data_IF_781738645534
#
_entry.id   IF_781738645534
#
_cell.length_a   1.000
_cell.length_b   1.000
_cell.length_c   1.000
_cell.angle_alpha   90.00
_cell.angle_beta   90.00
_cell.angle_gamma   90.00
#
_symmetry.space_group_name_H-M   'P 1'
#
loop_
_entity.id
_entity.type
_entity.pdbx_description
1 polymer ?
#
# COMPACT_ATOMS: atom_id res chain seq x y z
N UNK A 1 8.96 -12.77 22.13
CA UNK A 1 7.14 -13.19 21.65
C UNK A 1 6.35 -11.93 21.21
N UNK A 2 6.73 -11.59 20.15
CA UNK A 2 5.82 -10.65 19.63
C UNK A 2 4.05 -11.11 19.51
N UNK A 3 2.94 -10.50 20.35
CA UNK A 3 2.08 -10.53 20.37
C UNK A 3 0.96 -9.60 19.10
N UNK A 4 1.34 -9.96 18.04
CA UNK A 4 -0.18 -9.48 16.96
C UNK A 4 -1.05 -9.88 17.01
N UNK A 5 -2.01 -9.36 18.03
CA UNK A 5 -3.23 -9.77 17.81
C UNK A 5 -3.97 -9.28 16.58
N UNK A 6 -4.17 -9.91 15.79
CA UNK A 6 -4.53 -10.02 14.55
C UNK A 6 -6.36 -9.50 14.92
N UNK A 7 -6.63 -7.99 14.21
CA UNK A 7 -7.90 -7.64 14.36
C UNK A 7 -9.16 -8.56 12.94
N UNK A 8 -9.76 -9.38 13.63
CA UNK A 8 -10.90 -10.26 12.88
C UNK A 8 -12.27 -9.14 11.92
N UNK A 9 -11.66 -8.43 11.91
CA UNK A 9 -13.20 -7.06 11.92
C UNK A 9 -12.49 -7.01 10.49
N UNK A 10 -11.82 -7.16 9.81
CA UNK A 10 -11.20 -6.75 8.04
C UNK A 10 -11.67 -7.98 7.27
N UNK A 11 -11.84 -9.35 7.68
CA UNK A 11 -11.44 -10.17 7.16
C UNK A 11 -13.37 -10.54 6.30
N UNK A 12 -14.39 -9.60 7.00
CA UNK A 12 -15.64 -9.67 6.43
C UNK A 12 -16.25 -8.95 5.42
N UNK A 13 -15.29 -8.89 4.70
CA UNK A 13 -15.57 -8.12 2.75
C UNK A 13 -15.94 -9.15 2.21
N UNK A 14 -17.15 -9.92 2.39
CA UNK A 14 -17.75 -10.84 1.29
C UNK A 14 -17.75 -10.81 0.05
N UNK A 15 -16.23 -11.48 -0.28
CA UNK A 15 -15.96 -11.81 -1.96
C UNK A 15 -14.47 -11.53 -2.34
N UNK A 16 -13.98 -11.06 -1.41
CA UNK A 16 -12.35 -11.06 -1.40
C UNK A 16 -11.61 -11.65 -0.56
N UNK A 17 -10.88 -12.57 -0.59
CA UNK A 17 -10.06 -13.22 0.25
C UNK A 17 -9.10 -12.74 0.41
N UNK A 18 -8.96 -11.73 1.36
CA UNK A 18 -7.73 -10.84 1.78
C UNK A 18 -7.37 -11.86 2.71
N UNK A 19 -5.95 -12.50 1.98
CA UNK A 19 -5.38 -13.13 2.39
C UNK A 19 -4.81 -12.44 3.15
N UNK A 20 -4.28 -12.35 4.87
CA UNK A 20 -3.64 -11.26 5.44
C UNK A 20 -1.72 -11.46 4.98
N UNK A 21 -1.47 -10.46 4.08
CA UNK A 21 0.11 -10.97 3.41
C UNK A 21 0.77 -9.89 4.54
N UNK A 22 1.32 -10.73 4.94
CA UNK A 22 2.90 -10.44 6.09
C UNK A 22 3.81 -9.46 5.37
N UNK A 23 3.91 -7.52 5.83
CA UNK A 23 3.88 -7.01 5.02
C UNK A 23 5.87 -6.91 5.14
N UNK A 24 6.66 -6.29 4.47
CA UNK A 24 8.21 -6.69 4.83
C UNK A 24 8.39 -5.67 6.01
N UNK A 25 9.42 -6.01 6.59
CA UNK A 25 9.83 -4.64 7.58
C UNK A 25 9.83 -3.08 7.21
N UNK A 26 10.31 -2.94 5.65
CA UNK A 26 10.69 -1.78 4.72
C UNK A 26 9.01 -1.30 4.04
N UNK A 27 8.45 -2.41 3.58
CA UNK A 27 6.67 -1.83 4.13
C UNK A 27 6.09 -1.26 4.94
N UNK A 28 6.37 -2.13 5.93
CA UNK A 28 5.66 -1.26 7.27
C UNK A 28 6.81 0.14 7.63
N UNK A 29 7.35 0.36 7.26
CA UNK A 29 8.17 1.61 7.76
C UNK A 29 7.86 2.83 6.80
N UNK A 30 7.36 2.18 5.21
CA UNK A 30 6.73 2.99 4.40
C UNK A 30 5.82 3.77 5.12
N UNK A 31 4.96 2.79 5.38
CA UNK A 31 3.20 2.88 5.93
C UNK A 31 3.31 3.79 6.92
N UNK A 32 4.34 3.77 7.70
CA UNK A 32 4.29 4.60 8.90
C UNK A 32 4.96 5.95 8.64
N UNK A 33 5.70 6.20 7.90
CA UNK A 33 5.82 7.94 7.41
C UNK A 33 4.69 8.07 6.42
N UNK A 34 4.46 7.13 5.85
CA UNK A 34 3.42 7.58 5.12
C UNK A 34 1.95 8.51 6.02
N UNK A 35 1.55 7.68 6.99
CA UNK A 35 0.79 7.96 7.86
C UNK A 35 1.27 9.69 8.94
N UNK A 36 2.14 9.48 8.89
CA UNK A 36 2.64 10.97 9.42
C UNK A 36 2.84 12.09 8.80
N UNK A 37 2.46 12.07 7.47
CA UNK A 37 2.10 12.99 6.56
C UNK A 37 0.71 14.13 6.48
N UNK A 38 1.27 15.33 6.09
CA UNK A 38 -0.11 15.93 6.45
C UNK A 38 -1.01 15.62 5.00
N UNK A 39 -2.26 15.78 4.87
CA UNK A 39 -3.23 15.17 3.86
C UNK A 39 -2.55 16.10 2.46
N UNK A 40 -1.51 17.24 2.42
CA UNK A 40 -1.57 17.25 0.99
C UNK A 40 -0.47 16.79 0.72
N UNK A 41 0.67 16.42 1.34
CA UNK A 41 1.95 15.55 0.79
C UNK A 41 1.41 14.19 0.60
N UNK A 42 0.28 13.79 1.42
CA UNK A 42 0.00 12.36 1.13
C UNK A 42 -1.04 12.52 -0.29
N UNK A 43 -1.61 13.68 -0.71
CA UNK A 43 -2.08 13.84 -1.89
C UNK A 43 -0.73 13.97 -3.02
N UNK A 44 -0.23 14.75 -3.08
CA UNK A 44 1.34 14.62 -3.60
C UNK A 44 1.94 13.27 -4.49
N UNK A 45 1.98 12.73 -3.57
CA UNK A 45 2.46 11.71 -3.00
C UNK A 45 1.53 10.34 -4.02
N UNK A 46 0.00 9.97 -3.78
CA UNK A 46 -0.43 9.64 -4.84
C UNK A 46 -0.79 10.20 -6.50
N UNK A 47 -0.64 11.23 -6.81
CA UNK A 47 -0.29 12.22 -7.93
C UNK A 47 0.79 11.65 -8.53
N UNK A 48 2.42 11.39 -8.06
CA UNK A 48 3.54 10.70 -8.06
C UNK A 48 3.41 9.24 -8.25
N UNK A 49 3.09 9.02 -7.51
CA UNK A 49 2.87 7.29 -7.75
C UNK A 49 1.90 6.96 -9.23
N UNK A 50 0.57 7.76 -8.97
CA UNK A 50 -0.10 7.29 -10.58
C UNK A 50 1.13 7.99 -11.85
N UNK A 51 1.44 9.00 -12.09
CA UNK A 51 2.44 9.19 -13.00
C UNK A 51 3.39 8.39 -12.96
N UNK A 52 4.04 7.95 -12.21
CA UNK A 52 5.35 6.64 -12.57
C UNK A 52 4.48 5.64 -12.63
N UNK A 53 3.15 5.15 -12.10
CA UNK A 53 2.91 3.87 -12.48
C UNK A 53 2.12 3.66 -14.24
N UNK A 54 2.40 5.24 -14.68
CA UNK A 54 1.95 5.39 -16.31
C UNK A 54 3.05 5.60 -17.19
N UNK A 55 4.00 5.99 -16.55
CA UNK A 55 5.63 6.27 -17.09
C UNK A 55 5.86 4.99 -17.41
N UNK A 56 6.00 4.02 -16.12
CA UNK A 56 6.19 2.78 -16.82
C UNK A 56 5.49 1.51 -17.66
N UNK A 57 4.27 1.75 -17.54
CA UNK A 57 3.50 1.19 -18.63
C UNK A 57 3.56 1.75 -20.24
N UNK A 58 3.81 2.79 -20.05
CA UNK A 58 4.24 3.70 -21.69
C UNK A 58 5.44 2.81 -22.00
N UNK A 59 6.73 2.64 -21.21
CA UNK A 59 7.81 2.24 -21.55
C UNK A 59 8.00 0.39 -21.94
N UNK A 60 6.58 -0.24 -22.05
CA UNK A 60 6.63 -1.82 -22.24
C UNK A 60 6.18 -1.60 -23.56
N UNK A 61 6.96 -1.64 -24.56
CA UNK A 61 6.54 -2.27 -26.01
C UNK A 61 5.78 -3.06 -25.99
N UNK A 62 4.36 -3.27 -26.03
CA UNK A 62 3.85 -4.66 -26.65
C UNK A 62 4.40 -5.56 -27.04
N UNK A 63 4.60 -6.74 -26.51
CA UNK A 63 5.32 -7.96 -27.03
C UNK A 63 4.22 -8.78 -27.71
#
# INVERSE_FOLDING_TARGET
MLNTSFFPSLLTALGTTLRPQQLSREEERLIRYYRLLSEQDREALRCLFFAIKETSRAEQPKR
#
